data_IF_289785856376
#
_entry.id   IF_289785856376
#
_cell.length_a   1.000
_cell.length_b   1.000
_cell.length_c   1.000
_cell.angle_alpha   90.00
_cell.angle_beta   90.00
_cell.angle_gamma   90.00
#
_symmetry.space_group_name_H-M   'P 1'
#
loop_
_entity.id
_entity.type
_entity.pdbx_description
1 polymer ?
#
# COMPACT_ATOMS: atom_id res chain seq x y z
N UNK A 1 -13.65 -8.16 8.49
CA UNK A 1 -13.91 -6.88 8.39
C UNK A 1 -15.02 -6.38 9.20
N UNK A 2 -15.89 -6.79 9.56
CA UNK A 2 -16.86 -5.69 10.25
C UNK A 2 -16.27 -5.59 11.78
N UNK A 3 -15.56 -6.10 12.30
CA UNK A 3 -14.77 -5.61 13.41
C UNK A 3 -13.74 -4.39 13.28
N UNK A 4 -13.39 -3.98 12.29
CA UNK A 4 -13.30 -2.65 11.77
C UNK A 4 -13.96 -1.31 11.19
N UNK A 5 -15.10 -1.81 11.65
CA UNK A 5 -16.29 -1.01 11.09
C UNK A 5 -16.28 0.22 12.18
N UNK A 6 -16.81 1.87 11.64
CA UNK A 6 -16.85 2.37 12.33
C UNK A 6 -18.07 2.62 13.57
N UNK A 7 -19.34 1.41 12.41
CA UNK A 7 -21.02 1.83 12.50
C UNK A 7 -21.12 0.58 12.81
N UNK A 8 -21.85 1.22 14.21
CA UNK A 8 -23.23 -0.02 14.76
C UNK A 8 -23.90 -0.73 14.28
N UNK A 9 -24.13 -1.83 14.01
CA UNK A 9 -24.28 -3.03 13.25
C UNK A 9 -25.96 -3.43 13.85
N UNK A 10 -26.74 -3.02 13.41
CA UNK A 10 -28.25 -4.33 14.44
C UNK A 10 -28.69 -4.79 13.01
N UNK A 11 -28.52 -6.10 13.56
CA UNK A 11 -29.33 -7.34 13.29
C UNK A 11 -30.24 -7.84 13.59
N UNK A 12 -31.04 -7.74 12.33
CA UNK A 12 -32.39 -8.43 12.51
C UNK A 12 -32.47 -10.09 11.85
N UNK A 13 -33.65 -10.43 11.60
CA UNK A 13 -34.06 -11.56 11.22
C UNK A 13 -33.71 -12.07 9.62
N UNK A 14 -33.60 -10.12 8.65
CA UNK A 14 -33.13 -10.62 7.68
C UNK A 14 -31.68 -10.18 6.88
N UNK A 15 -30.91 -9.99 8.07
CA UNK A 15 -29.17 -10.29 7.81
C UNK A 15 -29.19 -11.04 7.58
N UNK A 16 -27.64 -11.13 6.60
CA UNK A 16 -27.24 -12.63 6.06
C UNK A 16 -26.52 -13.29 7.30
N UNK A 17 -26.76 -14.66 7.14
CA UNK A 17 -26.60 -15.81 8.16
C UNK A 17 -24.99 -15.60 8.52
N UNK A 18 -23.99 -15.36 7.66
CA UNK A 18 -22.44 -15.02 8.16
C UNK A 18 -22.77 -13.64 8.98
N UNK A 19 -23.22 -12.59 9.08
CA UNK A 19 -23.59 -11.93 9.76
C UNK A 19 -23.76 -11.93 11.24
N UNK A 20 -25.20 -12.91 11.48
CA UNK A 20 -25.85 -13.67 12.67
C UNK A 20 -24.85 -14.39 13.28
N UNK A 21 -24.11 -15.11 12.59
CA UNK A 21 -22.96 -16.01 13.11
C UNK A 21 -21.84 -15.10 14.46
N UNK A 22 -21.17 -14.36 13.51
CA UNK A 22 -20.38 -13.49 14.62
C UNK A 22 -20.78 -12.12 15.47
N UNK A 23 -22.09 -12.18 14.89
CA UNK A 23 -23.15 -10.80 15.48
C UNK A 23 -22.75 -9.83 16.90
N UNK A 24 -22.73 -11.73 17.79
CA UNK A 24 -22.49 -11.24 19.51
C UNK A 24 -20.81 -11.13 19.58
N UNK A 25 -19.96 -11.38 18.81
CA UNK A 25 -18.30 -11.07 19.01
C UNK A 25 -18.08 -9.78 18.36
N UNK A 26 -18.91 -9.49 16.99
CA UNK A 26 -18.52 -7.38 16.61
C UNK A 26 -17.91 -6.91 17.42
N UNK A 27 -18.64 -6.63 18.61
CA UNK A 27 -18.60 -5.30 19.51
C UNK A 27 -17.31 -5.48 20.31
N UNK A 28 -17.25 -6.69 20.91
CA UNK A 28 -15.68 -6.88 21.61
C UNK A 28 -14.69 -6.86 20.28
N UNK A 29 -14.52 -7.28 19.36
CA UNK A 29 -13.39 -7.65 18.60
C UNK A 29 -13.59 -5.50 18.05
N UNK A 30 -14.47 -5.42 17.72
CA UNK A 30 -14.75 -3.61 17.47
C UNK A 30 -13.35 -3.05 18.61
N UNK A 31 -13.62 -2.99 19.40
CA UNK A 31 -13.02 -2.28 20.93
C UNK A 31 -11.38 -3.03 20.88
N UNK A 32 -10.83 -4.58 20.47
CA UNK A 32 -9.63 -4.76 20.13
C UNK A 32 -8.90 -3.97 19.38
N UNK A 33 -9.61 -3.86 17.96
CA UNK A 33 -8.91 -2.91 16.96
C UNK A 33 -9.40 -1.39 17.02
N UNK A 34 -9.78 -1.04 17.62
CA UNK A 34 -9.74 0.24 18.51
C UNK A 34 -8.37 0.40 19.44
N UNK A 35 -8.13 -0.61 20.33
CA UNK A 35 -7.13 -0.65 21.06
C UNK A 35 -5.98 -1.03 20.69
N UNK A 36 -5.90 -1.89 19.44
CA UNK A 36 -4.81 -1.78 18.95
C UNK A 36 -4.19 -0.72 17.96
N UNK A 37 -5.13 -0.18 17.17
CA UNK A 37 -4.70 1.62 16.53
C UNK A 37 -4.00 2.39 17.66
N UNK A 38 -4.93 2.38 18.53
CA UNK A 38 -4.35 2.92 19.88
C UNK A 38 -2.86 2.88 19.83
N UNK A 39 -2.51 2.18 20.08
CA UNK A 39 -0.79 1.45 20.73
C UNK A 39 -0.07 1.49 19.32
N UNK A 40 -0.54 1.40 18.29
CA UNK A 40 0.00 1.73 17.31
C UNK A 40 0.73 3.03 17.10
N UNK A 41 -0.40 3.94 17.80
CA UNK A 41 -0.35 5.08 17.01
C UNK A 41 0.72 5.93 18.35
N UNK A 42 0.74 5.22 19.57
CA UNK A 42 1.37 5.63 21.34
C UNK A 42 2.77 4.88 21.04
N UNK A 43 2.95 4.26 19.79
CA UNK A 43 4.19 3.47 19.42
C UNK A 43 5.40 4.27 19.36
N UNK A 44 6.10 4.75 19.77
CA UNK A 44 7.50 5.35 19.42
C UNK A 44 7.74 5.92 17.56
N UNK A 45 7.67 6.84 16.85
CA UNK A 45 8.24 6.82 15.82
C UNK A 45 9.44 6.50 15.00
N UNK A 46 9.97 5.58 14.62
CA UNK A 46 10.40 5.28 13.62
C UNK A 46 11.25 5.86 12.85
N UNK A 47 12.83 6.01 13.43
CA UNK A 47 13.77 6.82 12.81
C UNK A 47 14.27 6.67 10.93
N UNK A 48 14.31 7.35 10.25
CA UNK A 48 14.70 7.01 9.06
C UNK A 48 16.16 6.47 8.71
N UNK A 49 17.02 6.19 9.63
CA UNK A 49 17.90 5.32 9.79
C UNK A 49 16.99 4.19 9.69
N UNK A 50 16.64 3.91 11.12
CA UNK A 50 16.39 2.47 11.26
C UNK A 50 15.35 1.90 9.93
N UNK A 51 14.52 2.58 9.39
CA UNK A 51 13.49 2.25 8.32
C UNK A 51 14.80 2.21 6.91
N UNK A 52 15.81 2.90 6.75
CA UNK A 52 16.58 2.32 5.98
C UNK A 52 17.47 1.43 6.11
N UNK A 53 17.57 1.16 7.46
CA UNK A 53 19.11 -0.29 7.41
C UNK A 53 17.43 -1.35 7.61
N UNK A 54 16.22 -1.54 7.74
CA UNK A 54 15.46 -2.31 7.48
C UNK A 54 14.85 -2.78 5.78
N UNK A 55 14.88 -1.75 5.19
CA UNK A 55 14.53 -1.43 3.82
C UNK A 55 15.22 -2.46 3.05
N UNK A 56 16.67 -1.92 3.18
CA UNK A 56 18.07 -2.67 2.73
C UNK A 56 18.28 -4.15 3.12
N UNK A 57 17.95 -4.43 4.12
CA UNK A 57 17.66 -5.82 4.81
C UNK A 57 17.06 -6.53 3.95
N UNK A 58 15.79 -6.61 3.92
CA UNK A 58 14.67 -6.95 2.75
C UNK A 58 14.87 -6.93 1.63
N UNK A 59 15.62 -6.07 1.14
CA UNK A 59 15.51 -5.61 -0.13
C UNK A 59 17.02 -6.63 -1.06
N UNK A 60 18.21 -6.86 -0.31
CA UNK A 60 19.10 -8.00 -0.05
C UNK A 60 19.19 -9.60 0.03
N UNK A 61 17.65 -9.29 0.85
CA UNK A 61 17.11 -10.62 1.15
C UNK A 61 16.63 -11.07 -0.01
N UNK A 62 16.21 -10.60 -1.01
CA UNK A 62 15.22 -10.95 -1.94
C UNK A 62 15.74 -10.66 -3.02
N UNK A 63 16.64 -9.86 -3.30
CA UNK A 63 17.34 -9.35 -4.47
C UNK A 63 17.47 -10.28 -5.40
N UNK A 64 17.49 -11.85 -5.30
CA UNK A 64 17.74 -12.53 -6.38
C UNK A 64 16.39 -13.71 -6.86
N UNK A 65 15.56 -12.94 -6.15
CA UNK A 65 14.50 -13.78 -6.15
C UNK A 65 13.61 -13.72 -7.39
N UNK A 66 13.59 -12.56 -7.60
CA UNK A 66 12.71 -12.17 -9.28
C UNK A 66 13.62 -12.09 -10.45
N UNK A 67 13.00 -12.09 -11.68
CA UNK A 67 13.61 -12.06 -13.24
C UNK A 67 13.27 -10.80 -13.17
N UNK A 68 14.06 -9.59 -12.88
CA UNK A 68 14.05 -8.11 -13.55
C UNK A 68 13.84 -7.82 -14.56
N UNK A 69 14.71 -8.42 -15.47
CA UNK A 69 14.27 -8.16 -16.71
C UNK A 69 13.08 -8.63 -17.28
N UNK A 70 12.31 -9.41 -17.23
CA UNK A 70 11.03 -9.85 -17.38
C UNK A 70 9.98 -8.97 -16.93
N UNK A 71 10.02 -8.32 -16.12
CA UNK A 71 9.48 -7.62 -15.29
C UNK A 71 9.60 -6.03 -16.26
N UNK A 72 10.69 -5.91 -16.67
CA UNK A 72 10.97 -4.57 -17.32
C UNK A 72 10.20 -4.60 -18.40
N UNK A 73 10.42 -5.99 -19.11
CA UNK A 73 9.77 -6.15 -20.54
C UNK A 73 8.01 -6.11 -20.83
N UNK A 74 7.56 -6.45 -19.80
CA UNK A 74 6.22 -6.34 -19.23
C UNK A 74 5.48 -5.11 -19.05
N UNK A 75 6.54 -4.19 -17.79
CA UNK A 75 6.14 -2.62 -18.01
C UNK A 75 6.44 -2.04 -19.36
N UNK A 76 7.43 -2.50 -20.28
CA UNK A 76 7.76 -1.60 -21.55
C UNK A 76 6.00 -1.38 -21.83
N UNK A 77 5.40 -2.85 -22.30
CA UNK A 77 4.39 -2.55 -23.50
C UNK A 77 3.49 -1.74 -22.54
N UNK A 78 3.51 -1.71 -21.48
CA UNK A 78 2.09 -0.73 -20.90
C UNK A 78 2.50 0.99 -21.15
N UNK A 79 4.52 1.35 -21.42
CA UNK A 79 4.58 2.36 -21.37
C UNK A 79 4.85 2.74 -22.51
N UNK A 80 5.03 1.98 -23.74
CA UNK A 80 4.39 1.83 -24.97
C UNK A 80 3.12 2.45 -25.13
N UNK A 81 2.66 1.22 -24.93
CA UNK A 81 0.91 1.24 -25.03
C UNK A 81 0.42 2.79 -24.53
N UNK A 82 0.63 3.70 -23.67
CA UNK A 82 -0.01 4.67 -22.80
C UNK A 82 0.83 5.72 -23.28
N UNK A 83 2.07 5.89 -24.19
CA UNK A 83 2.95 6.65 -24.46
C UNK A 83 2.75 8.10 -24.31
N UNK A 84 1.43 8.37 -24.94
CA UNK A 84 0.83 9.87 -25.68
C UNK A 84 0.44 10.49 -24.59
N UNK A 85 -0.45 9.63 -23.54
CA UNK A 85 -1.15 9.89 -22.16
C UNK A 85 0.11 10.02 -20.74
N UNK A 86 0.95 9.09 -21.04
CA UNK A 86 2.24 9.45 -20.13
C UNK A 86 2.96 10.98 -20.32
N UNK A 87 2.92 11.36 -21.84
CA UNK A 87 3.89 12.28 -22.44
C UNK A 87 2.98 13.94 -22.43
N UNK A 88 1.55 13.65 -22.46
CA UNK A 88 0.39 14.47 -22.44
C UNK A 88 0.43 15.03 -20.58
N UNK A 89 0.87 13.78 -20.33
CA UNK A 89 0.86 14.68 -18.45
C UNK A 89 1.66 15.71 -17.91
N UNK A 90 1.41 17.09 -18.00
CA UNK A 90 2.11 17.65 -17.22
C UNK A 90 3.31 17.72 -16.42
N UNK A 91 3.90 16.41 -15.78
CA UNK A 91 4.56 16.11 -15.46
C UNK A 91 5.79 15.72 -15.23
N UNK A 92 5.67 14.51 -17.01
CA UNK A 92 6.39 14.20 -17.96
C UNK A 92 7.24 15.33 -18.79
N UNK A 93 6.70 16.31 -18.82
CA UNK A 93 7.45 17.40 -19.83
C UNK A 93 8.42 18.02 -18.37
N UNK A 94 8.13 17.99 -17.60
CA UNK A 94 9.30 18.79 -16.46
C UNK A 94 10.18 17.99 -16.04
N UNK A 95 9.94 17.02 -16.12
CA UNK A 95 11.14 15.77 -15.66
C UNK A 95 12.25 15.19 -16.35
N UNK A 96 11.78 15.27 -17.97
CA UNK A 96 12.56 14.95 -18.62
C UNK A 96 13.54 15.77 -18.84
N UNK A 97 13.46 17.03 -18.94
CA UNK A 97 14.06 18.38 -18.92
C UNK A 97 15.44 18.12 -18.06
N UNK A 98 14.92 17.98 -16.65
CA UNK A 98 15.95 17.66 -15.57
C UNK A 98 17.26 17.01 -15.71
N UNK A 99 16.41 15.62 -16.14
CA UNK A 99 17.41 14.33 -16.18
C UNK A 99 18.40 14.70 -17.10
N UNK A 100 17.86 14.91 -18.55
CA UNK A 100 19.36 15.30 -19.59
C UNK A 100 19.94 16.26 -19.43
N UNK A 101 19.34 17.44 -18.72
CA UNK A 101 20.49 18.49 -18.74
C UNK A 101 21.43 18.48 -17.68
N UNK A 102 21.51 17.68 -16.48
CA UNK A 102 22.06 17.29 -15.22
C UNK A 102 23.40 16.22 -15.78
N UNK A 103 23.29 15.26 -16.38
CA UNK A 103 24.60 14.20 -17.17
C UNK A 103 24.84 14.65 -18.55
N UNK A 104 24.59 15.66 -19.24
CA UNK A 104 25.44 16.41 -20.38
C UNK A 104 25.46 18.38 -20.29
N UNK A 105 25.59 18.02 -19.64
CA UNK A 105 26.07 19.95 -19.49
C UNK A 105 27.32 19.90 -18.06
#
# INVERSE_FOLDING_TARGET
>A
MDSFSLVEQHLDKHSPTNKLLYGKDIPRYKQEVKSYYKLVRDQPSISSQELKIFLQGESKKHRNEFNESVALRELCKYMLRYFQQVFASKAFICQFKRVIFSEIL
#
